data_IF_168996250587
#
_entry.id   IF_168996250587
#
_cell.length_a   1.000
_cell.length_b   1.000
_cell.length_c   1.000
_cell.angle_alpha   90.00
_cell.angle_beta   90.00
_cell.angle_gamma   90.00
#
_symmetry.space_group_name_H-M   'P 1'
#
loop_
_entity.id
_entity.type
_entity.pdbx_description
1 polymer ?
#
# COMPACT_ATOMS: atom_id res chain seq x y z
N UNK A 1 -13.57 -19.45 14.51
CA UNK A 1 -14.55 -18.90 15.34
C UNK A 1 -16.05 -19.48 14.52
N UNK A 2 -16.94 -19.99 15.69
CA UNK A 2 -17.91 -20.67 15.53
C UNK A 2 -18.97 -19.25 14.72
N UNK A 3 -19.43 -19.21 13.20
CA UNK A 3 -19.68 -17.57 12.56
C UNK A 3 -21.64 -18.55 13.23
N UNK A 4 -22.20 -17.51 13.43
CA UNK A 4 -23.78 -17.35 13.30
C UNK A 4 -24.45 -16.82 12.14
N UNK A 5 -25.16 -17.79 11.54
CA UNK A 5 -25.44 -17.50 9.98
C UNK A 5 -26.40 -16.22 10.15
N UNK A 6 -26.30 -15.11 11.33
CA UNK A 6 -26.83 -13.74 10.95
C UNK A 6 -25.94 -13.13 11.08
N UNK A 7 -25.14 -13.46 11.03
CA UNK A 7 -23.43 -12.62 10.91
C UNK A 7 -22.75 -12.73 9.72
N UNK A 8 -23.78 -13.21 8.73
CA UNK A 8 -22.94 -13.52 7.16
C UNK A 8 -22.90 -12.25 6.66
N UNK A 9 -23.50 -11.22 6.80
CA UNK A 9 -23.38 -9.92 5.94
C UNK A 9 -21.88 -9.04 6.71
N UNK A 10 -21.91 -9.34 8.05
CA UNK A 10 -21.03 -8.42 8.91
C UNK A 10 -19.65 -9.12 8.65
N UNK A 11 -18.99 -10.49 7.85
CA UNK A 11 -17.91 -10.11 7.10
C UNK A 11 -17.11 -9.59 6.10
N UNK A 12 -17.42 -8.33 6.21
CA UNK A 12 -16.33 -7.02 5.88
C UNK A 12 -15.13 -6.96 6.63
N UNK A 13 -14.43 -6.66 5.07
CA UNK A 13 -13.18 -6.46 5.67
C UNK A 13 -12.75 -4.77 6.28
N UNK A 14 -12.01 -4.93 7.46
CA UNK A 14 -11.81 -3.77 8.27
C UNK A 14 -11.40 -2.16 7.52
N UNK A 15 -12.20 -1.07 7.61
CA UNK A 15 -12.12 -0.02 7.54
C UNK A 15 -10.07 -0.03 7.52
N UNK A 16 -9.43 -0.40 8.76
CA UNK A 16 -8.65 0.01 8.92
C UNK A 16 -7.34 -1.37 8.15
N UNK A 17 -7.83 -2.35 7.36
CA UNK A 17 -7.04 -3.45 6.55
C UNK A 17 -6.67 -2.50 5.28
N UNK A 18 -5.46 -2.84 4.78
CA UNK A 18 -4.92 -2.50 3.59
C UNK A 18 -6.56 -3.19 2.01
N UNK A 19 -7.25 -4.34 2.08
CA UNK A 19 -8.08 -4.11 1.62
C UNK A 19 -8.92 -2.84 1.89
N UNK A 20 -9.34 -2.83 2.82
CA UNK A 20 -10.46 -1.83 3.44
C UNK A 20 -10.33 -0.30 3.22
N UNK A 21 -9.26 -0.08 2.12
CA UNK A 21 -8.86 1.18 1.86
C UNK A 21 -8.02 1.85 3.31
N UNK A 22 -7.48 1.16 3.52
CA UNK A 22 -6.33 1.16 5.26
C UNK A 22 -5.23 1.70 4.34
N UNK A 23 -3.69 2.24 5.33
CA UNK A 23 -2.51 2.06 5.01
C UNK A 23 -2.34 1.04 4.02
N UNK A 24 -1.21 0.73 2.94
CA UNK A 24 -0.95 0.32 2.28
C UNK A 24 0.32 -1.15 3.10
N UNK A 25 0.06 -2.07 2.77
CA UNK A 25 1.21 -3.02 3.67
C UNK A 25 2.84 -2.66 3.04
N UNK A 26 3.46 -2.74 4.13
CA UNK A 26 4.92 -3.46 4.32
C UNK A 26 5.29 -3.21 3.11
N UNK A 27 4.99 -4.51 2.49
CA UNK A 27 6.15 -4.68 1.09
C UNK A 27 5.98 -3.47 -0.44
N UNK A 28 4.95 -3.03 -0.01
CA UNK A 28 3.92 -2.09 -1.28
C UNK A 28 4.51 -0.39 -0.61
N UNK A 29 5.08 -0.21 0.65
CA UNK A 29 5.32 0.90 1.16
C UNK A 29 7.32 0.69 0.85
N UNK A 30 7.86 -0.05 1.09
CA UNK A 30 9.26 -0.24 0.77
C UNK A 30 9.50 -0.25 -0.66
N UNK A 31 8.20 -0.89 -1.44
CA UNK A 31 8.57 -0.36 -3.05
C UNK A 31 8.18 0.92 -3.39
N UNK A 32 7.18 1.59 -3.02
CA UNK A 32 6.66 3.31 -3.38
C UNK A 32 8.38 3.73 -2.85
N UNK A 33 8.74 3.47 -1.50
CA UNK A 33 10.11 4.32 -0.91
C UNK A 33 11.15 4.00 -2.10
N UNK A 34 11.46 3.21 -2.36
CA UNK A 34 12.18 2.50 -3.42
C UNK A 34 12.46 3.32 -4.78
N UNK A 35 11.38 3.24 -5.10
CA UNK A 35 10.69 3.94 -6.66
C UNK A 35 10.56 5.83 -6.31
N UNK A 36 10.18 6.08 -5.12
CA UNK A 36 10.91 7.81 -4.95
C UNK A 36 12.15 8.01 -5.07
N UNK A 37 13.24 7.06 -4.44
CA UNK A 37 14.62 7.30 -4.56
C UNK A 37 15.03 6.94 -6.01
N UNK A 38 14.57 6.07 -6.51
CA UNK A 38 15.41 5.98 -7.77
C UNK A 38 14.67 6.65 -8.37
N UNK A 39 13.47 7.59 -8.88
CA UNK A 39 13.28 8.64 -9.98
C UNK A 39 13.94 10.04 -9.24
N UNK A 40 14.13 10.35 -7.91
CA UNK A 40 15.16 11.17 -7.40
C UNK A 40 16.16 11.17 -8.24
N UNK A 41 17.46 10.05 -8.29
CA UNK A 41 18.43 9.64 -8.63
C UNK A 41 18.35 10.44 -9.89
N UNK A 42 17.47 9.41 -10.79
CA UNK A 42 17.66 9.51 -12.03
C UNK A 42 17.45 11.05 -12.83
N UNK A 43 16.40 11.82 -11.87
CA UNK A 43 16.19 13.12 -12.59
C UNK A 43 17.38 13.75 -12.14
N UNK A 44 17.99 13.96 -11.22
CA UNK A 44 19.32 14.51 -10.55
C UNK A 44 20.20 14.32 -11.77
N UNK A 45 20.65 12.90 -12.15
CA UNK A 45 21.70 12.72 -12.93
C UNK A 45 21.23 13.51 -14.60
N UNK A 46 19.94 13.46 -15.17
CA UNK A 46 19.67 14.00 -16.55
C UNK A 46 19.78 15.57 -16.60
N UNK A 47 19.21 15.94 -15.38
CA UNK A 47 19.51 17.58 -15.17
C UNK A 47 21.23 17.77 -14.88
N UNK A 48 22.09 17.06 -15.02
CA UNK A 48 22.97 17.33 -14.44
C UNK A 48 23.82 17.22 -16.11
N UNK A 49 23.18 16.77 -16.95
CA UNK A 49 23.88 15.85 -18.62
C UNK A 49 23.33 17.03 -19.14
N UNK A 50 22.64 18.06 -19.08
CA UNK A 50 22.23 19.29 -20.11
C UNK A 50 23.39 20.53 -19.65
#
# INVERSE_FOLDING_TARGET
FIVRLDSEKLFDFSLKSPFGGGRPGRVKRKIIGARVSNKCKVFSIMLSSK
#
